data_IF_007741104589
#
_entry.id   IF_007741104589
#
_cell.length_a   1.000
_cell.length_b   1.000
_cell.length_c   1.000
_cell.angle_alpha   90.00
_cell.angle_beta   90.00
_cell.angle_gamma   90.00
#
_symmetry.space_group_name_H-M   'P 1'
#
loop_
_entity.id
_entity.type
_entity.pdbx_description
1 polymer ?
#
# COMPACT_ATOMS: atom_id res chain seq x y z
N UNK A 1 -51.05 -29.75 -20.16
CA UNK A 1 -49.92 -29.97 -19.93
C UNK A 1 -48.91 -28.91 -19.68
N UNK A 2 -48.62 -28.90 -18.25
CA UNK A 2 -48.54 -27.53 -17.37
C UNK A 2 -46.83 -27.34 -17.82
N UNK A 3 -46.73 -25.61 -17.55
CA UNK A 3 -45.69 -24.91 -17.02
C UNK A 3 -44.92 -25.79 -15.91
N UNK A 4 -43.70 -25.35 -15.78
CA UNK A 4 -42.34 -25.20 -15.05
C UNK A 4 -41.58 -24.20 -15.34
N UNK A 5 -41.18 -23.55 -15.13
CA UNK A 5 -39.81 -22.42 -14.77
C UNK A 5 -39.06 -23.17 -13.81
N UNK A 6 -37.50 -23.44 -13.73
CA UNK A 6 -36.83 -23.19 -12.56
C UNK A 6 -35.95 -22.30 -12.59
N UNK A 7 -35.93 -21.35 -12.49
CA UNK A 7 -34.87 -20.57 -11.61
C UNK A 7 -34.66 -21.31 -10.59
N UNK A 8 -32.95 -21.22 -10.15
CA UNK A 8 -32.30 -21.37 -9.19
C UNK A 8 -31.02 -20.53 -9.75
N UNK A 9 -30.63 -19.41 -9.46
CA UNK A 9 -29.38 -18.51 -8.96
C UNK A 9 -28.80 -19.91 -8.29
N UNK A 10 -27.57 -20.47 -8.69
CA UNK A 10 -26.52 -20.39 -7.56
C UNK A 10 -25.46 -19.57 -7.50
N UNK A 11 -25.88 -18.47 -6.47
CA UNK A 11 -24.77 -17.57 -5.99
C UNK A 11 -24.63 -18.06 -5.11
N UNK A 12 -23.28 -19.24 -4.89
CA UNK A 12 -22.54 -20.03 -4.22
C UNK A 12 -22.27 -19.26 -2.86
N UNK A 13 -23.15 -18.51 -1.83
CA UNK A 13 -22.66 -17.70 -1.00
C UNK A 13 -21.63 -18.66 0.07
N UNK A 14 -20.46 -17.76 -0.26
CA UNK A 14 -19.06 -18.23 0.46
C UNK A 14 -19.22 -17.92 1.84
N UNK A 15 -18.89 -18.81 2.24
CA UNK A 15 -18.90 -18.25 3.91
C UNK A 15 -18.20 -17.73 4.30
N UNK A 16 -18.43 -16.62 5.25
CA UNK A 16 -17.58 -15.34 5.94
C UNK A 16 -16.12 -16.20 6.17
N UNK A 17 -14.81 -16.15 5.23
CA UNK A 17 -13.96 -16.94 5.74
C UNK A 17 -13.21 -16.37 7.34
N UNK A 18 -12.53 -17.14 8.12
CA UNK A 18 -11.75 -16.17 9.38
C UNK A 18 -10.94 -15.44 8.74
N UNK A 19 -10.95 -14.26 9.68
CA UNK A 19 -10.27 -13.26 8.96
C UNK A 19 -8.75 -12.86 9.48
N UNK A 20 -7.90 -14.18 8.34
CA UNK A 20 -6.80 -13.75 8.60
C UNK A 20 -5.51 -12.99 8.33
N UNK A 21 -6.07 -11.92 7.18
CA UNK A 21 -5.14 -10.97 6.48
C UNK A 21 -5.82 -9.96 6.09
N UNK A 22 -5.58 -9.41 5.16
CA UNK A 22 -6.36 -8.27 4.59
C UNK A 22 -7.43 -8.80 3.73
N UNK A 23 -8.75 -8.15 3.48
CA UNK A 23 -9.62 -8.44 2.76
C UNK A 23 -9.20 -8.19 1.19
N UNK A 24 -9.49 -9.35 -0.16
CA UNK A 24 -9.42 -9.23 -1.29
C UNK A 24 -9.79 -8.11 -1.71
N UNK A 25 -9.59 -7.55 -3.28
CA UNK A 25 -10.26 -6.37 -3.67
C UNK A 25 -11.34 -7.40 -4.40
N UNK A 26 -11.56 -8.30 -4.67
CA UNK A 26 -12.53 -9.11 -5.37
C UNK A 26 -13.97 -9.67 -4.26
N UNK A 27 -13.37 -9.48 -2.66
CA UNK A 27 -14.16 -9.89 -1.88
C UNK A 27 -15.34 -9.24 -1.61
N UNK A 28 -16.65 -10.13 -1.28
CA UNK A 28 -18.11 -9.37 -0.89
C UNK A 28 -18.51 -9.32 0.12
N UNK A 29 -16.84 -9.44 1.17
CA UNK A 29 -16.77 -8.77 2.29
C UNK A 29 -16.71 -7.36 2.67
N UNK A 30 -16.00 -6.86 1.88
CA UNK A 30 -15.26 -5.97 2.13
C UNK A 30 -16.62 -4.84 1.88
N UNK A 31 -16.57 -3.72 3.19
CA UNK A 31 -17.64 -2.19 2.94
C UNK A 31 -16.77 -1.39 3.08
N UNK A 32 -17.40 -0.53 1.70
CA UNK A 32 -16.63 0.79 1.82
C UNK A 32 -16.82 2.20 3.15
N UNK A 33 -15.94 2.50 2.72
CA UNK A 33 -15.81 3.85 4.19
C UNK A 33 -16.10 5.11 3.86
N UNK A 34 -17.22 5.63 3.59
CA UNK A 34 -17.41 7.16 2.95
C UNK A 34 -17.27 7.69 4.37
N UNK A 35 -17.21 9.14 4.13
CA UNK A 35 -16.14 9.54 3.07
C UNK A 35 -14.78 9.59 3.15
N UNK A 36 -14.37 9.08 4.18
CA UNK A 36 -12.87 8.91 4.04
C UNK A 36 -11.76 8.15 3.24
N UNK A 37 -12.61 6.98 2.15
CA UNK A 37 -12.17 6.75 1.38
C UNK A 37 -11.62 7.16 -0.01
N UNK A 38 -13.44 8.07 -0.29
CA UNK A 38 -13.12 9.00 -0.92
C UNK A 38 -11.93 9.70 -0.93
N UNK A 39 -11.63 10.45 0.18
CA UNK A 39 -10.94 11.33 0.38
C UNK A 39 -9.56 11.15 0.07
N UNK A 40 -9.33 9.70 0.57
CA UNK A 40 -7.60 9.21 0.46
C UNK A 40 -7.55 8.84 -1.40
N UNK A 41 -9.09 8.82 -1.85
CA UNK A 41 -8.58 8.64 -3.46
C UNK A 41 -8.60 9.66 -4.31
N UNK A 42 -9.23 11.07 -3.76
CA UNK A 42 -8.88 12.58 -4.28
C UNK A 42 -7.55 12.62 -3.61
N UNK A 43 -6.71 12.65 -2.55
CA UNK A 43 -5.22 12.32 -2.29
C UNK A 43 -4.18 12.17 -3.06
N UNK A 44 -4.90 10.65 -3.52
CA UNK A 44 -3.77 10.22 -4.20
C UNK A 44 -3.50 10.60 -5.89
N UNK A 45 -4.88 11.41 -6.45
CA UNK A 45 -4.48 12.07 -7.89
C UNK A 45 -3.99 13.11 -7.54
N UNK A 46 -3.29 14.00 -6.18
CA UNK A 46 -2.92 14.88 -6.27
C UNK A 46 -0.99 14.65 -6.14
N UNK A 47 -0.19 15.05 -7.27
CA UNK A 47 1.20 15.26 -6.63
C UNK A 47 1.34 15.66 -5.70
N UNK A 48 2.39 14.83 -5.16
CA UNK A 48 3.31 15.05 -3.96
C UNK A 48 2.10 15.16 -2.36
N UNK A 49 1.50 14.53 -2.33
CA UNK A 49 0.41 14.47 -1.17
C UNK A 49 0.80 13.47 -0.35
N UNK A 50 0.70 13.36 0.96
CA UNK A 50 1.03 12.23 2.26
C UNK A 50 -0.28 11.84 2.30
N UNK A 51 -0.70 11.15 2.69
CA UNK A 51 -1.83 10.03 2.97
C UNK A 51 -1.23 9.64 4.29
N UNK A 52 -1.90 10.07 5.51
CA UNK A 52 -1.77 9.04 6.75
C UNK A 52 -2.94 8.22 7.29
N UNK A 53 -2.87 6.60 7.20
CA UNK A 53 -4.14 5.87 7.77
C UNK A 53 -3.44 5.27 8.81
N UNK A 54 -4.21 6.12 10.07
CA UNK A 54 -4.17 5.83 11.48
C UNK A 54 -5.27 4.98 12.09
N UNK A 55 -4.94 3.90 12.86
CA UNK A 55 -5.92 2.91 13.36
C UNK A 55 -5.21 1.78 14.31
N UNK A 56 -6.05 1.15 15.03
CA UNK A 56 -5.46 0.25 15.97
C UNK A 56 -5.50 -0.99 15.35
N UNK A 57 -4.66 -1.83 15.86
CA UNK A 57 -4.46 -3.59 14.60
C UNK A 57 -5.45 -4.12 14.59
N UNK A 58 -5.73 -4.87 13.57
CA UNK A 58 -6.87 -5.36 13.31
C UNK A 58 -8.23 -4.92 12.28
N UNK A 59 -8.15 -3.42 12.07
CA UNK A 59 -9.26 -2.60 11.97
C UNK A 59 -9.33 -2.31 10.44
N UNK A 60 -8.94 -3.35 9.25
CA UNK A 60 -8.78 -3.54 8.11
C UNK A 60 -7.94 -2.41 7.58
N UNK A 61 -6.99 -1.69 8.12
CA UNK A 61 -5.35 -0.65 7.43
C UNK A 61 -5.64 -1.12 6.52
N UNK A 62 -4.93 -2.67 6.32
CA UNK A 62 -4.16 -3.60 5.41
C UNK A 62 -5.26 -3.31 4.18
N UNK A 63 -6.64 -4.39 4.51
CA UNK A 63 -7.79 -4.09 3.42
C UNK A 63 -7.59 -2.93 2.96
N UNK A 64 -7.86 -1.44 3.44
CA UNK A 64 -7.58 -0.02 2.56
C UNK A 64 -6.53 0.35 1.97
N UNK A 65 -5.37 -0.47 2.61
CA UNK A 65 -3.94 0.19 1.78
C UNK A 65 -3.97 -1.00 0.39
N UNK A 66 -4.54 -2.12 0.22
CA UNK A 66 -4.53 -3.30 -0.68
C UNK A 66 -5.67 -2.34 -2.14
N UNK A 67 -6.79 -1.69 -1.67
CA UNK A 67 -7.67 -0.98 -2.52
C UNK A 67 -6.54 0.34 -3.26
N UNK A 68 -6.16 1.37 -2.03
CA UNK A 68 -5.50 2.04 -2.39
C UNK A 68 -4.40 2.05 -3.48
N UNK A 69 -3.53 0.79 -3.25
CA UNK A 69 -2.53 0.43 -4.55
C UNK A 69 -2.99 -0.08 -5.76
N UNK A 70 -4.27 -0.59 -5.71
CA UNK A 70 -4.85 -1.15 -7.14
C UNK A 70 -5.43 0.60 -7.54
N UNK A 71 -5.75 1.31 -6.91
CA UNK A 71 -6.40 2.54 -7.67
C UNK A 71 -4.76 3.37 -7.88
N UNK A 72 -3.83 3.10 -7.29
CA UNK A 72 -2.80 3.77 -7.62
C UNK A 72 -1.99 2.55 -9.08
N UNK A 73 -2.17 1.66 -9.22
CA UNK A 73 -2.17 0.56 -10.53
C UNK A 73 -3.13 1.40 -11.47
N UNK A 74 -4.55 2.02 -11.07
CA UNK A 74 -5.10 2.47 -12.16
C UNK A 74 -4.83 3.85 -13.00
N UNK A 75 -4.03 4.15 -12.11
CA UNK A 75 -3.94 5.87 -12.48
C UNK A 75 -2.39 5.69 -13.57
N UNK A 76 -1.86 4.67 -13.26
CA UNK A 76 -0.49 4.27 -14.02
C UNK A 76 1.05 4.91 -13.11
N UNK A 77 0.32 4.75 -11.60
CA UNK A 77 1.58 4.90 -11.13
C UNK A 77 2.67 3.63 -10.86
N UNK A 78 3.61 4.04 -10.93
CA UNK A 78 4.48 2.92 -9.84
C UNK A 78 4.93 3.09 -8.54
N UNK A 79 4.84 1.38 -8.14
CA UNK A 79 4.41 1.69 -6.17
C UNK A 79 6.19 1.66 -6.24
N UNK A 80 6.35 1.65 -4.66
CA UNK A 80 7.36 0.83 -4.04
C UNK A 80 6.74 0.55 -2.70
N UNK A 81 6.61 -0.76 -2.33
CA UNK A 81 6.20 -0.70 -1.10
C UNK A 81 7.11 -1.33 -0.11
N UNK A 82 7.14 -0.53 1.47
CA UNK A 82 8.26 -0.43 2.51
C UNK A 82 7.61 -1.08 3.53
N UNK A 83 8.12 -2.05 3.92
CA UNK A 83 7.82 -2.86 5.32
C UNK A 83 8.56 -2.74 6.16
N UNK A 84 8.66 -1.61 7.20
CA UNK A 84 9.36 -1.52 8.43
C UNK A 84 9.30 -2.14 9.74
N UNK A 85 8.08 -3.69 10.16
CA UNK A 85 8.14 -4.75 10.67
C UNK A 85 9.52 -5.52 10.44
N UNK A 86 10.46 -6.17 9.46
CA UNK A 86 11.06 -7.31 9.36
C UNK A 86 12.27 -6.38 9.32
N UNK A 87 12.61 -5.00 9.01
CA UNK A 87 14.15 -4.30 9.23
C UNK A 87 14.17 -4.65 10.11
N UNK A 88 15.68 -4.75 10.25
CA UNK A 88 16.68 -5.21 11.48
C UNK A 88 17.01 -3.78 12.06
N UNK A 89 16.90 -3.69 13.10
CA UNK A 89 17.15 -2.84 14.33
C UNK A 89 18.30 -1.93 13.86
N UNK A 90 19.84 -2.61 13.36
CA UNK A 90 20.43 -1.67 12.66
C UNK A 90 19.91 -1.00 11.68
N UNK A 91 19.14 -0.83 10.77
CA UNK A 91 18.38 -0.40 9.60
C UNK A 91 18.36 1.02 10.60
N UNK A 92 17.70 1.13 11.55
CA UNK A 92 17.48 2.44 12.19
C UNK A 92 18.38 2.93 13.10
N UNK A 93 19.98 2.32 12.95
CA UNK A 93 20.65 2.91 14.14
C UNK A 93 21.40 4.39 13.86
N UNK A 94 21.27 4.67 12.29
CA UNK A 94 21.65 5.87 11.91
C UNK A 94 20.76 6.83 11.04
N UNK A 95 20.69 7.41 10.43
CA UNK A 95 19.92 8.63 9.52
C UNK A 95 20.32 7.69 8.46
N UNK A 96 22.04 7.83 8.34
CA UNK A 96 22.72 7.46 6.75
C UNK A 96 22.18 6.25 6.22
N UNK A 97 22.31 4.95 7.33
CA UNK A 97 22.20 3.86 6.99
C UNK A 97 20.42 3.96 7.14
N UNK A 98 19.52 4.40 7.69
CA UNK A 98 18.31 4.11 7.19
C UNK A 98 18.04 4.55 5.88
N UNK A 99 18.21 5.56 5.43
CA UNK A 99 18.45 6.33 3.84
C UNK A 99 18.93 5.44 2.93
N UNK A 100 20.05 5.18 2.88
CA UNK A 100 20.84 4.08 2.26
C UNK A 100 19.92 2.72 2.05
N UNK A 101 19.24 2.14 3.04
CA UNK A 101 18.45 1.21 3.07
C UNK A 101 17.08 1.41 2.10
N UNK A 102 16.65 2.21 2.77
CA UNK A 102 15.53 2.87 2.06
C UNK A 102 15.17 3.19 0.65
N UNK A 103 16.28 3.86 0.18
CA UNK A 103 16.69 4.34 -1.09
C UNK A 103 16.80 2.90 -2.42
N UNK A 104 17.82 1.95 -1.54
CA UNK A 104 17.92 0.99 -2.30
C UNK A 104 16.79 -0.42 -2.34
N UNK A 105 15.66 -0.18 -1.25
CA UNK A 105 14.66 -1.12 -1.53
C UNK A 105 13.76 -0.29 -2.73
N UNK A 106 13.29 1.37 -2.28
CA UNK A 106 13.01 1.93 -3.30
C UNK A 106 13.48 1.71 -5.03
N UNK A 107 14.38 1.68 -4.87
CA UNK A 107 15.07 1.59 -6.88
C UNK A 107 14.99 0.24 -7.13
N UNK A 108 15.43 -1.04 -6.23
CA UNK A 108 14.99 -2.06 -6.52
C UNK A 108 13.30 -2.44 -6.80
N UNK A 109 12.94 -2.29 -6.08
CA UNK A 109 11.55 -2.36 -6.42
C UNK A 109 10.98 -1.48 -7.71
N UNK A 110 11.41 -0.44 -8.29
CA UNK A 110 11.43 0.56 -9.59
C UNK A 110 11.84 -0.28 -10.60
N UNK A 111 12.61 -0.88 -10.23
CA UNK A 111 13.54 -1.13 -11.60
C UNK A 111 14.75 -0.04 -11.88
N UNK A 112 14.78 0.80 -11.26
CA UNK A 112 15.88 1.72 -11.24
C UNK A 112 17.28 1.44 -11.28
N UNK A 113 17.99 1.95 -11.73
CA UNK A 113 19.39 1.60 -11.23
C UNK A 113 20.18 2.39 -10.00
N UNK A 114 20.40 1.64 -9.17
CA UNK A 114 20.81 2.46 -8.02
C UNK A 114 21.93 2.43 -7.87
N UNK A 115 22.04 3.50 -8.11
CA UNK A 115 23.30 4.98 -8.22
C UNK A 115 23.36 5.63 -7.30
N UNK A 116 23.57 4.58 -5.94
CA UNK A 116 23.82 4.90 -4.81
C UNK A 116 25.15 5.72 -3.92
N UNK A 117 25.87 4.77 -4.52
CA UNK A 117 27.14 4.89 -5.03
C UNK A 117 28.04 5.84 -5.39
N UNK A 118 26.73 6.79 -6.60
CA UNK A 118 27.46 7.75 -7.13
C UNK A 118 27.26 9.32 -7.01
N UNK A 119 25.90 8.69 -6.19
CA UNK A 119 25.32 10.52 -6.03
C UNK A 119 25.15 10.49 -4.20
N UNK A 120 26.25 9.52 -3.41
CA UNK A 120 25.51 9.52 -2.01
C UNK A 120 27.26 9.71 -1.63
N UNK A 121 27.23 11.22 -0.86
CA UNK A 121 28.22 11.76 -0.41
C UNK A 121 28.43 11.23 0.88
N UNK A 122 29.15 10.90 1.50
CA UNK A 122 29.68 10.06 3.03
C UNK A 122 29.56 11.82 3.71
N UNK A 123 29.95 13.01 3.36
CA UNK A 123 30.79 13.80 4.11
C UNK A 123 29.62 15.00 3.62
N UNK A 124 28.45 14.91 2.98
CA UNK A 124 27.54 15.57 2.86
C UNK A 124 26.47 15.16 3.61
N UNK A 125 26.12 13.73 3.50
CA UNK A 125 25.45 13.34 4.74
C UNK A 125 23.71 13.89 4.84
N UNK A 126 23.11 13.36 5.69
CA UNK A 126 21.72 14.24 5.72
C UNK A 126 21.70 15.33 6.41
N UNK A 127 22.52 16.21 6.04
CA UNK A 127 22.49 18.01 6.30
C UNK A 127 21.20 18.41 5.57
N UNK A 128 20.30 19.18 6.08
CA UNK A 128 19.00 19.30 5.75
C UNK A 128 20.06 20.76 5.12
N UNK A 129 19.72 20.90 3.70
CA UNK A 129 19.78 22.14 3.24
C UNK A 129 19.29 23.10 3.46
N UNK A 130 19.42 24.00 4.52
CA UNK A 130 19.03 24.96 4.82
C UNK A 130 18.74 26.13 3.20
N UNK A 131 17.70 26.20 2.87
CA UNK A 131 17.40 27.25 2.11
C UNK A 131 16.72 28.79 3.08
#
# INVERSE_FOLDING_TARGET
MAILNNSDGNQTQASPEFPSGPVPLDSNFYIERPPMEQLIYQGISKPGSVIRIKAPKQMGKSSLLLRLLHQAEQLNYRTAYIDFLPADNEVFGCLDQFLRWFCANVSRQLQLQPMLDDYWDEDIGSIPTQN
#
